data_IF_473197362395
#
_entry.id   IF_473197362395
#
_cell.length_a   1.000
_cell.length_b   1.000
_cell.length_c   1.000
_cell.angle_alpha   90.00
_cell.angle_beta   90.00
_cell.angle_gamma   90.00
#
_symmetry.space_group_name_H-M   'P 1'
#
loop_
_entity.id
_entity.type
_entity.pdbx_description
1 polymer ?
#
# COMPACT_ATOMS: atom_id res chain seq x y z
N UNK A 1 4.26 -5.21 11.21
CA UNK A 1 4.51 -6.45 10.34
C UNK A 1 5.49 -5.64 9.18
N UNK A 2 5.96 -4.67 8.64
CA UNK A 2 6.44 -4.31 8.03
C UNK A 2 7.99 -4.66 8.47
N UNK A 3 8.04 -4.39 9.40
CA UNK A 3 9.58 -4.73 9.74
C UNK A 3 10.29 -5.85 9.86
N UNK A 4 9.29 -7.19 10.05
CA UNK A 4 9.77 -8.28 9.67
C UNK A 4 9.64 -9.09 8.58
N UNK A 5 9.39 -9.01 7.60
CA UNK A 5 9.50 -9.06 6.16
C UNK A 5 10.74 -8.25 5.89
N UNK A 6 10.66 -7.19 5.86
CA UNK A 6 12.00 -6.71 5.74
C UNK A 6 13.53 -6.82 6.27
N UNK A 7 13.30 -7.80 7.63
CA UNK A 7 13.82 -8.13 8.38
C UNK A 7 14.50 -9.70 7.89
N UNK A 8 13.36 -10.30 7.16
CA UNK A 8 13.55 -11.50 6.56
C UNK A 8 14.57 -11.62 5.27
N UNK A 9 13.98 -10.31 4.35
CA UNK A 9 14.80 -10.29 2.75
C UNK A 9 15.95 -9.66 3.46
N UNK A 10 16.29 -8.51 4.27
CA UNK A 10 17.62 -8.40 5.21
C UNK A 10 18.37 -9.63 5.22
N UNK A 11 17.99 -10.66 6.47
CA UNK A 11 18.53 -12.22 6.81
C UNK A 11 18.56 -12.59 5.72
N UNK A 12 18.08 -13.05 4.38
CA UNK A 12 18.65 -13.75 3.11
C UNK A 12 19.65 -12.88 2.39
N UNK A 13 19.23 -11.78 2.40
CA UNK A 13 20.47 -11.25 1.76
C UNK A 13 21.77 -11.26 2.90
N UNK A 14 22.07 -11.26 4.03
CA UNK A 14 23.22 -11.23 4.86
C UNK A 14 23.71 -12.55 4.65
N UNK A 15 22.58 -13.68 4.14
CA UNK A 15 22.96 -15.45 4.61
C UNK A 15 23.63 -15.59 3.03
N UNK A 16 23.56 -14.77 1.53
CA UNK A 16 24.32 -14.79 0.83
C UNK A 16 25.28 -14.10 0.54
N UNK A 17 25.65 -13.16 1.46
CA UNK A 17 26.78 -11.93 2.27
C UNK A 17 27.29 -13.36 2.60
N UNK A 18 27.21 -13.77 3.60
CA UNK A 18 27.75 -14.82 4.38
C UNK A 18 28.61 -16.01 3.36
N UNK A 19 27.77 -16.43 2.88
CA UNK A 19 28.24 -17.38 1.98
C UNK A 19 29.16 -16.91 0.69
N UNK A 20 29.05 -15.62 0.16
CA UNK A 20 30.21 -14.97 -0.69
C UNK A 20 31.72 -15.10 0.00
N UNK A 21 31.57 -14.10 1.41
CA UNK A 21 32.59 -14.07 1.95
C UNK A 21 33.54 -15.43 2.33
N UNK A 22 32.38 -16.60 2.91
CA UNK A 22 33.33 -18.13 2.74
C UNK A 22 34.22 -18.21 1.76
N UNK A 23 33.30 -18.41 0.39
CA UNK A 23 33.93 -18.85 -0.89
C UNK A 23 34.97 -18.00 -1.33
N UNK A 24 35.17 -16.60 -0.56
CA UNK A 24 36.40 -15.91 -1.10
C UNK A 24 37.68 -16.00 -0.33
N UNK A 25 37.03 -16.79 0.60
CA UNK A 25 38.87 -16.48 1.30
C UNK A 25 39.58 -17.94 1.00
N UNK A 26 38.46 -19.10 0.36
CA UNK A 26 39.16 -20.05 -0.24
C UNK A 26 39.90 -20.31 -1.48
N UNK A 27 39.01 -19.58 -2.20
CA UNK A 27 39.53 -19.44 -3.73
C UNK A 27 39.86 -18.51 -4.61
N UNK A 28 40.53 -17.04 -4.25
CA UNK A 28 40.38 -16.11 -5.24
C UNK A 28 39.42 -16.09 -5.51
N UNK A 29 39.91 -14.18 -6.55
CA UNK A 29 38.82 -13.86 -7.16
C UNK A 29 38.71 -13.96 -8.75
N UNK A 30 37.79 -14.75 -8.76
CA UNK A 30 36.95 -15.58 -10.01
C UNK A 30 35.84 -14.81 -10.30
N UNK A 31 35.44 -14.75 -11.44
CA UNK A 31 34.66 -13.91 -12.19
C UNK A 31 33.01 -14.55 -11.80
N UNK A 32 33.06 -15.10 -10.98
CA UNK A 32 31.52 -15.86 -10.35
C UNK A 32 31.34 -14.72 -9.41
N UNK A 33 32.07 -14.09 -8.73
CA UNK A 33 32.39 -13.32 -7.81
C UNK A 33 31.30 -11.84 -7.88
N UNK A 34 31.98 -11.24 -9.30
CA UNK A 34 31.49 -9.83 -9.63
C UNK A 34 29.76 -10.59 -10.34
N UNK A 35 29.58 -11.67 -10.55
CA UNK A 35 28.21 -11.82 -11.32
C UNK A 35 27.78 -11.66 -9.57
N UNK A 36 28.37 -12.51 -8.75
CA UNK A 36 27.26 -12.64 -7.39
C UNK A 36 26.75 -11.30 -6.75
N UNK A 37 27.82 -10.68 -7.06
CA UNK A 37 27.79 -8.75 -6.61
C UNK A 37 26.73 -8.10 -7.19
N UNK A 38 26.76 -8.45 -8.61
CA UNK A 38 25.58 -7.24 -9.24
C UNK A 38 24.22 -8.26 -9.27
N UNK A 39 24.24 -9.52 -9.11
CA UNK A 39 22.79 -10.58 -8.59
C UNK A 39 22.29 -9.72 -7.41
N UNK A 40 23.54 -9.70 -6.59
CA UNK A 40 22.61 -9.18 -4.92
C UNK A 40 22.38 -7.48 -5.25
N UNK A 41 22.98 -6.59 -5.77
CA UNK A 41 22.28 -5.43 -6.26
C UNK A 41 21.19 -5.55 -7.29
N UNK A 42 20.86 -6.31 -7.86
CA UNK A 42 19.82 -6.36 -8.55
C UNK A 42 18.51 -6.98 -7.96
N UNK A 43 18.97 -8.17 -7.30
CA UNK A 43 17.89 -8.40 -6.23
C UNK A 43 17.59 -6.89 -5.27
N UNK A 44 18.34 -6.43 -4.75
CA UNK A 44 18.16 -5.19 -3.80
C UNK A 44 17.29 -4.04 -4.74
N UNK A 45 17.97 -3.82 -5.48
CA UNK A 45 17.23 -2.89 -6.70
C UNK A 45 15.54 -3.39 -6.88
N UNK A 46 15.49 -4.41 -6.89
CA UNK A 46 14.63 -5.37 -7.53
C UNK A 46 12.96 -5.45 -6.16
N UNK A 47 13.38 -5.36 -5.32
CA UNK A 47 13.16 -5.83 -4.03
C UNK A 47 12.65 -4.55 -3.81
N UNK A 48 13.24 -2.90 -3.89
CA UNK A 48 12.55 -1.93 -3.59
C UNK A 48 12.10 -1.16 -4.40
N UNK A 49 12.34 -1.43 -6.11
CA UNK A 49 10.84 -1.32 -6.96
C UNK A 49 9.79 -1.94 -6.35
N UNK A 50 9.59 -3.09 -6.05
CA UNK A 50 8.41 -3.95 -5.52
C UNK A 50 7.63 -3.40 -4.16
N UNK A 51 8.28 -3.37 -3.37
CA UNK A 51 7.81 -2.66 -1.98
C UNK A 51 7.17 -1.51 -2.50
N UNK A 52 7.93 -0.51 -3.27
CA UNK A 52 7.38 0.74 -3.90
C UNK A 52 5.85 0.85 -4.03
N UNK A 53 5.87 -0.17 -5.29
CA UNK A 53 4.89 -0.26 -6.15
C UNK A 53 4.13 -0.85 -4.81
N UNK A 54 3.84 -1.62 -4.18
CA UNK A 54 3.11 -2.32 -3.56
C UNK A 54 2.40 -0.95 -2.04
N UNK A 55 3.37 -0.51 -1.84
CA UNK A 55 3.10 0.01 -0.57
C UNK A 55 2.46 1.66 -1.05
N UNK A 56 2.38 2.05 -2.17
CA UNK A 56 1.63 3.47 -2.98
C UNK A 56 0.23 3.56 -2.62
N UNK A 57 -0.23 2.30 -2.68
CA UNK A 57 -1.94 2.63 -2.30
C UNK A 57 -2.04 2.72 -0.87
N UNK A 58 -1.25 2.57 0.44
CA UNK A 58 -1.32 3.17 1.80
C UNK A 58 -1.10 4.51 1.70
N UNK A 59 -0.35 4.88 0.80
CA UNK A 59 -0.09 6.17 1.33
C UNK A 59 -1.27 7.06 0.51
N UNK A 60 -1.89 6.80 -0.42
CA UNK A 60 -3.31 7.37 -0.93
C UNK A 60 -4.74 7.11 0.15
N UNK A 61 -4.61 6.14 0.25
CA UNK A 61 -5.78 5.45 1.66
C UNK A 61 -5.28 6.50 2.72
N UNK A 62 -4.40 6.93 3.31
CA UNK A 62 -4.10 7.70 4.45
C UNK A 62 -4.70 9.11 3.97
N UNK A 63 -4.42 9.59 2.83
CA UNK A 63 -4.78 10.87 2.39
C UNK A 63 -6.34 10.92 2.13
N UNK A 64 -6.80 9.95 1.71
CA UNK A 64 -8.56 10.04 1.59
C UNK A 64 -9.05 10.24 3.09
N UNK A 65 -8.58 9.22 3.72
CA UNK A 65 -8.83 8.82 5.53
C UNK A 65 -8.85 10.36 5.78
N UNK A 66 -7.64 11.17 5.55
CA UNK A 66 -7.71 12.65 6.28
C UNK A 66 -8.40 13.63 5.33
N UNK A 67 -8.88 13.38 4.21
CA UNK A 67 -9.78 14.41 3.58
C UNK A 67 -11.66 13.88 4.25
N UNK A 68 -11.77 12.58 4.58
CA UNK A 68 -12.90 12.33 5.20
C UNK A 68 -13.16 12.77 6.18
N UNK A 69 -12.26 12.89 7.13
CA UNK A 69 -11.95 13.29 8.65
C UNK A 69 -12.01 15.12 8.16
N UNK A 70 -12.84 15.53 7.54
CA UNK A 70 -12.32 17.05 7.07
C UNK A 70 -13.95 17.12 6.60
N UNK A 71 -15.22 16.11 6.38
CA UNK A 71 -15.94 15.81 5.93
C UNK A 71 -16.29 15.91 4.19
N UNK A 72 -14.93 15.73 3.82
CA UNK A 72 -14.98 15.40 2.10
C UNK A 72 -15.18 14.16 1.81
N UNK A 73 -15.98 12.98 1.12
CA UNK A 73 -16.67 11.83 1.23
C UNK A 73 -16.26 11.72 -0.38
N UNK A 74 -15.94 12.26 -0.65
CA UNK A 74 -15.95 12.73 -2.20
C UNK A 74 -14.72 11.81 -3.14
N UNK A 75 -13.55 11.71 -2.34
CA UNK A 75 -12.53 10.77 -2.62
C UNK A 75 -12.61 9.36 -2.54
N UNK A 76 -11.85 9.14 -3.42
CA UNK A 76 -11.80 7.80 -4.03
C UNK A 76 -10.01 7.53 -4.29
N UNK A 77 -9.44 6.12 -3.64
CA UNK A 77 -8.58 5.08 -3.89
C UNK A 77 -8.58 4.55 -5.35
N UNK A 78 -7.96 4.99 -5.98
CA UNK A 78 -7.66 4.66 -7.71
C UNK A 78 -6.28 4.01 -8.13
N UNK A 79 -6.72 3.22 -9.03
CA UNK A 79 -5.54 2.11 -9.47
C UNK A 79 -4.77 1.54 -8.83
N UNK A 80 -5.35 0.70 -7.89
CA UNK A 80 -5.28 -0.54 -7.02
C UNK A 80 -5.77 -1.94 -7.28
N UNK A 81 -4.94 -2.56 -8.27
CA UNK A 81 -5.14 -4.21 -8.60
C UNK A 81 -5.87 -4.80 -7.39
N UNK A 82 -6.85 -5.67 -8.05
CA UNK A 82 -8.22 -6.42 -7.41
C UNK A 82 -7.52 -7.69 -7.06
N UNK A 83 -6.24 -8.10 -7.07
CA UNK A 83 -5.55 -9.29 -6.74
C UNK A 83 -4.92 -9.52 -5.26
N UNK A 84 -4.97 -8.02 -4.35
CA UNK A 84 -4.23 -8.26 -3.71
C UNK A 84 -5.14 -7.65 -2.35
N UNK A 85 -4.17 -8.22 -0.85
CA UNK A 85 -5.42 -7.98 0.08
C UNK A 85 -5.44 -6.49 0.23
N UNK A 86 -3.96 -5.76 -0.05
CA UNK A 86 -3.97 -3.95 -0.20
C UNK A 86 -5.38 -3.55 -1.14
N UNK A 87 -5.32 -4.60 -2.15
CA UNK A 87 -6.32 -3.89 -3.64
C UNK A 87 -7.77 -4.26 -3.18
N UNK A 88 -8.10 -5.33 -1.79
CA UNK A 88 -9.20 -5.48 -1.43
C UNK A 88 -9.42 -4.34 -0.25
N UNK A 89 -8.52 -4.24 0.76
CA UNK A 89 -8.35 -3.05 1.87
C UNK A 89 -9.54 -1.96 1.47
N UNK A 90 -8.65 -1.51 0.04
CA UNK A 90 -8.89 -0.14 -0.71
C UNK A 90 -10.27 0.03 -1.11
N UNK A 91 -10.77 -1.18 -1.52
CA UNK A 91 -11.95 -1.39 -1.67
C UNK A 91 -13.05 -1.76 -0.58
N UNK A 92 -12.71 -1.66 0.07
CA UNK A 92 -13.69 -2.00 1.36
C UNK A 92 -13.96 -0.65 1.66
N UNK A 93 -13.03 0.28 1.55
CA UNK A 93 -12.78 1.58 2.89
C UNK A 93 -13.63 2.20 0.88
N UNK A 94 -13.41 1.96 0.07
CA UNK A 94 -14.33 3.27 -1.43
C UNK A 94 -15.53 2.56 -0.98
N UNK A 95 -16.16 1.70 -0.43
CA UNK A 95 -17.44 1.11 -0.15
C UNK A 95 -17.43 1.91 0.71
N UNK A 96 -17.22 2.12 1.99
CA UNK A 96 -17.57 2.47 3.40
C UNK A 96 -17.98 3.94 3.28
N UNK A 97 -17.07 4.62 1.89
CA UNK A 97 -17.29 5.85 1.74
C UNK A 97 -18.09 6.46 1.19
N UNK A 98 -18.86 5.67 0.15
CA UNK A 98 -19.78 5.69 -0.78
C UNK A 98 -21.45 5.52 0.10
N UNK A 99 -21.31 4.32 1.19
CA UNK A 99 -22.41 4.25 2.19
C UNK A 99 -22.67 5.59 2.87
N UNK A 100 -21.62 5.82 3.50
CA UNK A 100 -21.26 7.73 3.89
C UNK A 100 -21.76 8.74 3.36
N UNK A 101 -21.57 8.83 2.17
CA UNK A 101 -22.22 9.45 1.26
C UNK A 101 -23.34 9.30 0.85
N UNK A 102 -24.02 8.26 0.81
CA UNK A 102 -25.33 7.88 0.78
C UNK A 102 -26.41 8.27 1.74
N UNK A 103 -25.97 7.93 3.18
CA UNK A 103 -26.66 8.26 4.08
C UNK A 103 -26.14 9.91 4.63
N UNK A 104 -25.75 10.73 4.24
CA UNK A 104 -25.59 12.50 4.44
C UNK A 104 -26.31 12.56 3.38
N UNK A 105 -26.87 12.52 2.41
CA UNK A 105 -27.76 12.40 0.92
C UNK A 105 -29.35 12.40 1.49
N UNK A 106 -29.24 10.93 2.54
CA UNK A 106 -30.60 10.83 1.86
C UNK A 106 -30.92 11.53 3.66
N UNK A 107 -30.16 12.13 4.37
CA UNK A 107 -30.43 12.85 5.50
C UNK A 107 -30.67 14.26 5.12
N UNK A 108 -30.15 14.67 3.97
CA UNK A 108 -30.25 16.20 3.78
C UNK A 108 -32.09 16.43 2.85
N UNK A 109 -32.21 15.29 2.26
CA UNK A 109 -33.09 14.47 1.77
C UNK A 109 -34.48 14.72 2.44
N UNK A 110 -34.70 14.05 3.15
CA UNK A 110 -35.36 13.44 5.01
C UNK A 110 -35.67 15.18 5.25
N UNK A 111 -34.66 15.74 6.11
CA UNK A 111 -34.67 16.91 6.31
C UNK A 111 -35.86 17.92 5.67
N UNK A 112 -34.97 18.69 4.76
CA UNK A 112 -35.82 19.51 3.36
C UNK A 112 -37.07 18.96 3.35
N UNK A 113 -37.60 17.65 2.71
CA UNK A 113 -38.57 17.36 2.73
C UNK A 113 -40.01 17.33 3.70
N UNK A 114 -39.07 17.43 5.30
CA UNK A 114 -40.04 17.57 6.73
C UNK A 114 -40.09 19.39 6.62
N UNK A 115 -39.39 19.81 6.33
CA UNK A 115 -39.51 21.72 6.09
C UNK A 115 -40.37 21.85 5.21
N UNK A 116 -40.12 21.29 4.00
CA UNK A 116 -41.02 21.93 3.20
C UNK A 116 -42.90 21.43 3.60
N UNK A 117 -42.69 20.01 4.50
CA UNK A 117 -44.02 19.98 4.70
C UNK A 117 -44.60 20.55 5.61
N UNK A 118 -43.75 21.63 6.68
CA UNK A 118 -44.30 22.29 7.85
C UNK A 118 -44.37 23.73 7.39
N UNK A 119 -43.87 24.31 5.96
CA UNK A 119 -44.48 25.25 5.34
C UNK A 119 -45.79 25.66 4.57
N UNK A 120 -46.37 23.99 4.55
CA UNK A 120 -47.74 23.77 3.84
C UNK A 120 -48.77 23.58 4.60
N UNK A 121 -49.05 24.16 6.26
CA UNK A 121 -50.03 24.45 7.00
C UNK A 121 -49.77 25.91 7.24
#
# INVERSE_FOLDING_TARGET
MQSRFSALLWSFSLGTLVIILTSFARHGVDVFMLGFLLAGIAVSAWGQWLVRRWLRPLVQLDEVILNVSQGRFNSRISGVGDQDEIGQLCWNVNDMLDQLGAFFREQETSFRANLANNFNR
#
